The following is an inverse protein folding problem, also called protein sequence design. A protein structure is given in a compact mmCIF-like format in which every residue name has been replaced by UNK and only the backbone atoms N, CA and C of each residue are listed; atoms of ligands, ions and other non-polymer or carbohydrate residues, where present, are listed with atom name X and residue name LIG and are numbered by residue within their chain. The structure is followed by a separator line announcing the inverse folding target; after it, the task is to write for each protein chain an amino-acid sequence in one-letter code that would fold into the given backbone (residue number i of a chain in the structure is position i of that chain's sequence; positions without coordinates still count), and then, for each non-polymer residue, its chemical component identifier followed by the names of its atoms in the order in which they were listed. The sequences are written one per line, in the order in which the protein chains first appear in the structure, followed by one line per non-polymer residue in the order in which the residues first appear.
data_IF_172492980460
#
_entry.id   IF_172492980460
#
_cell.length_a   1.000
_cell.length_b   1.000
_cell.length_c   1.000
_cell.angle_alpha   90.00
_cell.angle_beta   90.00
_cell.angle_gamma   90.00
#
_symmetry.space_group_name_H-M   'P 1'
#
loop_
_entity.id
_entity.type
_entity.pdbx_description
1 polymer ?
#
# COMPACT_ATOMS: atom_id res chain seq x y z
N UNK A 1 14.52 25.02 1.37
CA UNK A 1 13.27 26.08 1.43
C UNK A 1 13.15 26.49 -0.16
N UNK A 2 11.95 26.32 -1.01
CA UNK A 2 12.14 27.15 -2.37
C UNK A 2 11.94 27.77 -2.30
N UNK A 3 12.38 28.32 -3.44
CA UNK A 3 12.27 29.79 -4.32
C UNK A 3 11.02 30.73 -3.72
N UNK A 4 9.72 30.01 -3.58
CA UNK A 4 8.85 30.86 -3.28
C UNK A 4 8.06 31.13 -1.49
N UNK A 5 9.28 30.34 -0.81
CA UNK A 5 8.54 30.04 0.55
C UNK A 5 8.15 28.91 0.90
N UNK A 6 7.89 28.47 0.01
CA UNK A 6 6.92 26.95 0.41
C UNK A 6 7.92 25.55 0.79
N UNK A 7 7.27 24.62 1.45
CA UNK A 7 7.88 23.02 1.50
C UNK A 7 7.48 22.75 0.43
N UNK A 8 7.65 22.25 -0.93
CA UNK A 8 7.03 21.78 -2.02
C UNK A 8 7.84 19.99 -1.87
N UNK A 9 7.20 19.27 -2.28
CA UNK A 9 7.56 17.71 -2.61
C UNK A 9 7.08 17.57 -3.83
N UNK A 10 7.45 16.43 -4.90
CA UNK A 10 6.93 16.26 -6.07
C UNK A 10 7.52 14.60 -5.96
N UNK A 11 6.90 14.17 -6.81
CA UNK A 11 7.09 12.90 -7.52
C UNK A 11 6.39 12.92 -8.45
N UNK A 12 7.14 12.85 -10.03
CA UNK A 12 6.49 13.26 -11.12
C UNK A 12 5.65 14.23 -11.14
N UNK A 13 4.39 13.78 -11.46
CA UNK A 13 3.19 14.66 -11.57
C UNK A 13 2.56 14.55 -10.37
N UNK A 14 2.83 13.99 -9.15
CA UNK A 14 1.84 14.12 -7.89
C UNK A 14 3.10 15.04 -6.69
N UNK A 15 1.82 16.33 -6.83
CA UNK A 15 2.88 17.35 -5.68
C UNK A 15 2.16 17.58 -4.47
N UNK A 16 3.01 17.91 -3.20
CA UNK A 16 2.12 18.47 -2.27
C UNK A 16 2.92 19.70 -1.95
N UNK A 17 2.13 20.61 -1.95
CA UNK A 17 2.81 21.56 -1.25
C UNK A 17 2.33 21.92 0.65
N UNK A 18 2.96 22.10 1.30
CA UNK A 18 3.04 22.47 2.46
C UNK A 18 2.96 23.90 3.24
N UNK A 19 1.94 24.57 3.83
CA UNK A 19 1.41 25.84 3.87
C UNK A 19 0.92 25.86 5.98
N UNK A 20 0.92 26.99 5.88
CA UNK A 20 0.80 26.85 7.70
C UNK A 20 -0.14 27.76 7.82
N UNK A 21 -1.13 28.36 6.83
CA UNK A 21 -2.13 28.88 7.30
C UNK A 21 -2.72 28.24 6.19
N UNK A 22 -4.38 27.98 6.14
CA UNK A 22 -5.29 27.94 5.31
C UNK A 22 -5.41 28.95 4.03
N UNK A 23 -5.51 30.15 4.15
CA UNK A 23 -5.59 31.66 2.87
C UNK A 23 -4.05 31.26 2.55
N UNK A 24 -2.72 30.60 2.81
CA UNK A 24 -1.47 30.57 2.27
C UNK A 24 -1.40 29.83 1.65
N UNK A 25 -2.03 28.17 1.14
CA UNK A 25 -2.87 27.15 0.61
C UNK A 25 -4.06 27.42 -0.28
N UNK A 26 -4.41 28.42 -0.50
CA UNK A 26 -5.43 28.79 -1.32
C UNK A 26 -4.42 29.69 -2.24
N UNK A 27 -3.58 30.35 -2.02
CA UNK A 27 -2.52 31.36 -2.78
C UNK A 27 -1.70 30.25 -3.23
N UNK A 28 -0.89 29.70 -2.74
CA UNK A 28 -0.38 28.39 -3.26
C UNK A 28 -1.00 27.59 -4.19
N UNK A 29 -2.41 27.32 -4.13
CA UNK A 29 -3.10 26.27 -5.14
C UNK A 29 -3.64 27.58 -6.32
N UNK A 30 -3.85 28.89 -6.19
CA UNK A 30 -3.95 29.62 -7.09
C UNK A 30 -2.91 29.72 -8.15
N UNK A 31 -1.82 30.51 -7.34
CA UNK A 31 -0.43 30.37 -8.20
C UNK A 31 -0.23 29.13 -8.84
N UNK A 32 -0.28 28.46 -8.52
CA UNK A 32 0.13 26.82 -9.21
C UNK A 32 -1.22 26.53 -10.61
N UNK A 33 -1.76 26.43 -10.17
CA UNK A 33 -2.60 26.89 -11.19
C UNK A 33 -2.53 27.28 -12.65
N UNK A 34 -2.55 28.81 -12.07
CA UNK A 34 -1.64 29.78 -12.74
C UNK A 34 -0.36 29.30 -14.13
N UNK A 35 0.96 28.69 -13.32
CA UNK A 35 1.69 28.04 -13.92
C UNK A 35 1.21 26.88 -14.89
N UNK A 36 0.75 25.91 -13.87
CA UNK A 36 0.43 24.74 -14.58
C UNK A 36 -0.52 25.07 -15.66
N UNK A 37 -1.59 25.95 -16.00
CA UNK A 37 -2.52 25.84 -16.97
C UNK A 37 -1.99 27.07 -17.98
N UNK A 38 -0.87 28.18 -17.39
CA UNK A 38 -0.82 28.79 -18.45
C UNK A 38 0.22 28.83 -19.00
N UNK A 39 2.01 28.25 -18.18
CA UNK A 39 3.21 27.87 -18.88
C UNK A 39 3.02 26.77 -19.28
N UNK A 40 2.66 25.86 -18.32
CA UNK A 40 2.92 24.34 -18.85
C UNK A 40 1.60 23.70 -19.76
N UNK A 41 0.81 24.34 -19.72
CA UNK A 41 -0.44 23.90 -20.58
C UNK A 41 -1.15 22.94 -19.73
N UNK A 42 -0.98 22.32 -18.33
CA UNK A 42 -1.56 21.29 -17.89
C UNK A 42 -2.88 21.49 -17.25
N UNK A 43 -3.61 21.08 -17.22
CA UNK A 43 -4.81 20.95 -16.57
C UNK A 43 -4.85 20.65 -14.73
N UNK A 44 -5.16 21.41 -14.19
CA UNK A 44 -5.99 20.70 -12.33
C UNK A 44 -6.54 19.80 -12.62
N UNK A 45 -6.40 18.07 -12.06
CA UNK A 45 -8.06 17.74 -11.81
C UNK A 45 -8.30 18.30 -10.59
N UNK A 46 -9.61 18.50 -10.82
CA UNK A 46 -10.25 18.68 -9.42
C UNK A 46 -10.55 17.88 -8.48
N UNK A 47 -10.80 16.67 -8.59
CA UNK A 47 -11.17 15.30 -7.99
C UNK A 47 -9.66 15.52 -7.14
N UNK A 48 -8.18 15.08 -7.78
CA UNK A 48 -7.47 14.81 -7.21
C UNK A 48 -6.76 16.59 -6.18
N UNK A 49 -6.96 17.27 -6.58
CA UNK A 49 -6.70 18.61 -6.41
C UNK A 49 -7.49 19.22 -4.76
N UNK A 50 -7.05 19.36 -3.38
CA UNK A 50 -7.66 19.55 -1.96
C UNK A 50 -6.76 19.90 -1.08
N UNK A 51 -7.04 21.26 -0.80
CA UNK A 51 -6.57 21.46 0.59
C UNK A 51 -7.05 20.59 2.12
N UNK A 52 -6.14 20.06 2.29
CA UNK A 52 -6.26 19.18 3.81
C UNK A 52 -5.23 19.15 4.96
N UNK A 53 -5.94 19.74 5.79
CA UNK A 53 -5.38 20.03 7.34
C UNK A 53 -4.14 18.72 7.87
N UNK A 54 -3.66 18.70 7.20
CA UNK A 54 -2.62 17.50 7.46
C UNK A 54 -2.15 16.76 8.75
N UNK A 55 -2.52 17.54 9.78
CA UNK A 55 -2.28 17.34 11.68
C UNK A 55 -4.00 16.45 11.83
N UNK A 56 -5.25 16.95 11.31
CA UNK A 56 -6.21 16.59 11.58
C UNK A 56 -7.23 15.24 10.68
N UNK A 57 -6.68 15.51 9.27
CA UNK A 57 -7.49 14.58 8.51
C UNK A 57 -6.36 13.45 7.74
N UNK A 58 -4.93 13.97 7.68
CA UNK A 58 -3.83 13.11 6.71
C UNK A 58 -3.62 13.73 5.69
N UNK A 59 -2.72 13.16 5.04
CA UNK A 59 -2.21 13.58 3.32
C UNK A 59 -2.46 12.26 2.90
N UNK A 60 -2.51 11.93 2.03
CA UNK A 60 -2.55 10.92 0.82
C UNK A 60 -1.31 11.08 -0.13
N UNK A 61 -0.49 10.02 -0.29
CA UNK A 61 0.64 10.65 -1.18
C UNK A 61 1.73 9.25 -1.31
N UNK A 62 1.58 8.94 -2.81
CA UNK A 62 2.88 8.21 -3.12
C UNK A 62 1.92 6.45 -2.58
N UNK A 63 0.68 6.07 -2.28
CA UNK A 63 0.13 5.29 -1.69
C UNK A 63 0.09 5.27 -0.72
N UNK A 64 0.42 6.18 0.09
CA UNK A 64 1.31 6.13 1.80
C UNK A 64 -0.23 7.15 1.76
N UNK A 65 -1.07 6.93 3.51
CA UNK A 65 -1.52 8.36 4.36
C UNK A 65 -0.44 8.22 5.45
N UNK A 66 -0.59 9.43 5.65
CA UNK A 66 0.75 10.14 6.43
C UNK A 66 -0.31 11.20 7.42
N UNK A 67 -0.45 11.08 8.83
CA UNK A 67 -0.80 12.05 9.89
C UNK A 67 0.19 12.46 10.50
N UNK A 68 1.12 12.91 10.78
CA UNK A 68 2.21 13.54 11.35
C UNK A 68 3.02 12.26 12.29
N UNK A 69 2.22 11.26 12.49
CA UNK A 69 2.65 10.48 13.81
C UNK A 69 3.00 9.40 12.91
N UNK A 70 1.92 8.77 11.81
CA UNK A 70 1.99 7.51 11.39
C UNK A 70 2.24 7.64 9.51
N UNK A 71 2.94 6.74 9.29
CA UNK A 71 2.91 6.50 7.68
C UNK A 71 1.91 5.14 7.41
N UNK A 72 1.17 5.24 7.17
CA UNK A 72 0.56 3.82 6.15
C UNK A 72 -0.15 3.39 4.91
N UNK A 73 -0.12 2.28 4.55
CA UNK A 73 -0.67 2.33 3.15
C UNK A 73 -1.91 2.41 3.09
N UNK A 74 -2.15 3.29 1.61
CA UNK A 74 -3.92 3.33 1.89
C UNK A 74 -4.78 2.07 1.96
N UNK A 75 -6.05 2.42 1.79
CA UNK A 75 -7.28 1.67 1.66
C UNK A 75 -6.92 0.91 0.60
N UNK A 76 -7.04 1.88 -0.51
CA UNK A 76 -7.27 1.54 -1.80
C UNK A 76 -6.11 0.35 -2.09
N UNK A 77 -4.86 0.67 -1.60
CA UNK A 77 -3.84 -0.11 -2.20
C UNK A 77 -3.42 -1.62 -1.45
N UNK A 78 -3.99 -1.73 0.04
CA UNK A 78 -4.33 -2.84 0.85
C UNK A 78 -5.72 -3.93 0.13
N UNK A 79 -6.76 -3.13 -0.37
CA UNK A 79 -7.75 -3.53 -1.20
C UNK A 79 -6.91 -3.80 -2.54
N UNK A 80 -6.28 -3.67 -3.36
CA UNK A 80 -5.57 -3.49 -4.31
C UNK A 80 -4.74 -4.94 -4.05
N UNK A 81 -3.70 -4.86 -3.18
CA UNK A 81 -3.47 -6.37 -2.48
C UNK A 81 -4.17 -7.63 -2.29
N UNK A 82 -5.33 -7.55 -1.46
CA UNK A 82 -5.84 -8.38 -0.86
C UNK A 82 -7.48 -9.29 -2.50
N UNK A 83 -6.78 -8.17 -3.49
CA UNK A 83 -7.96 -8.47 -4.65
C UNK A 83 -6.99 -9.27 -5.36
N UNK A 84 -6.00 -9.18 -5.98
CA UNK A 84 -4.76 -9.50 -6.49
C UNK A 84 -4.51 -11.20 -5.80
N UNK A 85 -4.06 -11.03 -4.59
CA UNK A 85 -4.08 -12.25 -3.73
C UNK A 85 -5.59 -13.18 -3.64
N UNK A 86 -6.63 -12.80 -3.72
CA UNK A 86 -7.62 -13.48 -4.36
C UNK A 86 -7.93 -13.82 -5.62
N UNK A 87 -6.78 -13.30 -6.30
CA UNK A 87 -7.31 -13.64 -7.50
C UNK A 87 -6.34 -14.69 -7.99
N UNK A 88 -5.60 -14.83 -7.39
CA UNK A 88 -4.19 -15.87 -7.76
C UNK A 88 -5.03 -17.14 -6.74
N UNK A 89 -5.07 -17.58 -5.66
CA UNK A 89 -5.56 -18.18 -4.49
C UNK A 89 -7.41 -18.44 -5.02
N UNK A 90 -7.91 -18.89 -6.69
CA UNK A 90 -9.00 -19.40 -6.91
C UNK A 90 -8.95 -20.41 -6.30
N UNK A 91 -10.21 -21.21 -5.85
CA UNK A 91 -10.12 -22.42 -5.49
C UNK A 91 -10.39 -23.31 -6.64
N UNK A 92 -11.17 -23.06 -7.76
CA UNK A 92 -11.25 -23.98 -8.67
C UNK A 92 -9.79 -23.69 -10.36
N UNK A 93 -8.53 -23.94 -9.99
CA UNK A 93 -7.82 -24.12 -10.78
C UNK A 93 -6.96 -25.48 -11.13
N UNK A 94 -6.30 -25.61 -12.07
CA UNK A 94 -5.47 -27.08 -11.83
C UNK A 94 -4.13 -26.96 -11.75
N UNK A 95 -3.73 -25.83 -10.45
CA UNK A 95 -2.64 -26.35 -9.92
C UNK A 95 -2.76 -26.95 -8.51
N UNK A 96 -1.18 -27.25 -8.04
CA UNK A 96 -1.09 -27.34 -6.78
C UNK A 96 -0.72 -26.46 -5.89
N UNK A 97 -0.54 -26.63 -4.96
CA UNK A 97 -0.51 -25.94 -3.46
C UNK A 97 0.86 -24.97 -4.09
N UNK A 98 1.21 -25.49 -4.29
CA UNK A 98 3.09 -25.23 -3.93
C UNK A 98 3.79 -24.34 -5.54
N UNK A 99 3.01 -24.24 -6.63
CA UNK A 99 2.51 -23.43 -8.09
C UNK A 99 1.75 -22.30 -7.67
N UNK A 100 0.51 -22.26 -6.47
CA UNK A 100 0.23 -21.06 -5.96
C UNK A 100 0.65 -20.57 -5.17
N UNK A 101 1.31 -20.92 -3.91
CA UNK A 101 2.31 -20.27 -3.32
C UNK A 101 3.78 -19.47 -3.87
N UNK A 102 3.83 -20.08 -5.05
CA UNK A 102 5.23 -19.60 -6.00
C UNK A 102 4.55 -18.55 -6.92
N UNK A 103 3.42 -18.26 -7.08
CA UNK A 103 2.63 -17.27 -7.97
C UNK A 103 2.40 -16.10 -6.63
N UNK A 104 2.00 -16.25 -5.55
CA UNK A 104 1.56 -14.95 -4.64
C UNK A 104 2.94 -14.55 -4.14
N UNK A 105 4.00 -14.94 -4.09
CA UNK A 105 5.26 -14.81 -3.46
C UNK A 105 6.07 -13.39 -3.97
N UNK A 106 5.93 -13.51 -5.27
CA UNK A 106 6.30 -11.83 -6.10
C UNK A 106 5.12 -10.85 -5.62
N UNK A 107 3.85 -10.99 -5.14
CA UNK A 107 3.10 -9.87 -5.16
C UNK A 107 3.36 -9.72 -3.36
N UNK A 108 3.61 -10.53 -2.44
CA UNK A 108 3.80 -10.38 -1.32
C UNK A 108 5.34 -9.50 -1.19
N UNK A 109 6.38 -9.78 -1.74
CA UNK A 109 7.49 -9.29 -1.60
C UNK A 109 7.66 -8.21 -2.43
N UNK A 110 7.50 -7.74 -3.34
CA UNK A 110 6.81 -6.74 -4.25
C UNK A 110 6.11 -5.56 -3.22
N UNK A 111 4.67 -5.90 -2.69
CA UNK A 111 4.20 -5.08 -1.96
C UNK A 111 4.37 -4.41 -0.37
N UNK A 112 5.30 -6.13 -0.18
CA UNK A 112 5.71 -5.58 1.22
C UNK A 112 6.90 -5.40 0.83
N UNK A 113 8.16 -5.35 0.22
CA UNK A 113 9.40 -4.04 -0.18
C UNK A 113 8.84 -3.01 -0.50
N UNK A 114 7.55 -2.33 -0.63
CA UNK A 114 7.45 -1.22 -1.23
C UNK A 114 6.85 -0.52 0.25
N UNK A 115 6.18 -0.68 1.12
CA UNK A 115 5.40 -0.40 2.31
C UNK A 115 6.03 -0.76 3.65
N UNK A 116 7.44 -1.62 3.47
CA UNK A 116 8.42 -1.96 4.94
C UNK A 116 8.19 -0.91 5.56
N UNK A 117 8.77 0.53 5.00
CA UNK A 117 9.42 1.29 5.75
C UNK A 117 7.88 2.03 6.41
N UNK A 118 6.86 2.05 6.26
CA UNK A 118 5.87 2.12 6.63
C UNK A 118 5.47 1.73 8.69
N UNK A 119 4.77 2.37 8.93
CA UNK A 119 4.17 2.09 10.21
C UNK A 119 2.94 0.76 9.91
N UNK A 120 3.58 -0.24 9.34
CA UNK A 120 3.27 -1.65 9.36
C UNK A 120 2.93 -3.03 9.79
N UNK A 121 3.60 -3.14 10.98
CA UNK A 121 3.99 -3.65 11.94
C UNK A 121 2.19 -4.54 11.62
N UNK A 122 1.48 -4.16 12.18
CA UNK A 122 0.42 -4.47 13.01
C UNK A 122 -0.68 -5.31 11.12
N UNK A 123 -0.24 -4.33 10.05
CA UNK A 123 -1.05 -4.44 8.85
C UNK A 123 -0.32 -5.67 8.51
N UNK A 124 0.70 -5.87 8.45
CA UNK A 124 1.56 -7.33 7.97
C UNK A 124 1.09 -8.25 8.38
N UNK A 125 0.64 -7.91 9.98
CA UNK A 125 0.24 -9.52 10.43
C UNK A 125 -0.96 -9.87 9.74
N UNK A 126 -1.99 -8.47 9.61
CA UNK A 126 -3.08 -9.12 9.23
C UNK A 126 -3.30 -9.55 8.14
N UNK A 127 -3.00 -8.45 7.18
CA UNK A 127 -2.58 -9.30 5.48
C UNK A 127 -2.39 -11.16 5.31
N UNK A 128 -1.11 -11.40 6.53
CA UNK A 128 -0.47 -12.72 6.68
C UNK A 128 -1.54 -13.48 6.94
N UNK A 129 -2.29 -12.94 7.82
CA UNK A 129 -3.51 -13.53 8.43
C UNK A 129 -4.80 -13.98 7.34
N UNK A 130 -4.52 -13.00 6.09
CA UNK A 130 -5.67 -13.23 5.45
C UNK A 130 -4.88 -14.07 4.09
N UNK A 131 -3.83 -13.70 3.59
CA UNK A 131 -3.41 -15.23 3.14
C UNK A 131 -3.42 -16.74 2.73
N UNK A 132 -3.23 -16.51 4.67
CA UNK A 132 -3.27 -17.96 5.10
C UNK A 132 -4.49 -18.65 5.27
N UNK A 133 -5.63 -17.52 5.65
CA UNK A 133 -7.30 -18.12 5.32
C UNK A 133 -7.22 -18.71 3.79
N UNK A 134 -7.19 -17.84 2.87
CA UNK A 134 -6.96 -18.09 1.00
C UNK A 134 -6.13 -19.00 0.73
N UNK A 135 -5.60 -19.81 1.17
CA UNK A 135 -4.49 -21.31 1.18
C UNK A 135 -5.62 -21.82 1.94
N UNK A 136 -6.19 -21.93 2.64
CA UNK A 136 -6.55 -23.21 3.29
C UNK A 136 -7.91 -23.27 2.49
N UNK A 137 -8.23 -22.17 2.31
CA UNK A 137 -9.77 -22.55 1.46
C UNK A 137 -9.44 -22.88 -0.19
N UNK A 138 -8.27 -22.70 -0.76
CA UNK A 138 -7.72 -23.18 -1.61
C UNK A 138 -7.54 -25.05 -1.52
N UNK A 139 -6.85 -25.12 -0.89
CA UNK A 139 -6.56 -26.57 -0.21
C UNK A 139 -7.93 -27.54 0.05
N UNK A 140 -9.15 -26.77 0.57
CA UNK A 140 -9.95 -27.12 0.94
C UNK A 140 -11.09 -27.88 -0.50
N UNK A 141 -11.08 -27.13 -1.57
CA UNK A 141 -11.36 -27.53 -2.88
C UNK A 141 -12.46 -27.09 -3.00
N UNK A 142 -14.06 -27.44 -1.97
CA UNK A 142 -15.01 -27.30 -1.68
C UNK A 142 -15.02 -26.42 -0.43
N UNK A 143 -16.23 -25.90 -0.01
CA UNK A 143 -16.62 -25.16 0.99
C UNK A 143 -16.82 -26.09 2.30
N UNK A 144 -15.51 -27.48 2.86
CA UNK A 144 -15.91 -28.21 3.89
C UNK A 144 -15.58 -27.65 5.32
N UNK A 145 -16.18 -26.97 5.98
CA UNK A 145 -16.08 -26.69 7.02
C UNK A 145 -15.53 -26.94 8.34
N UNK A 146 -15.23 -28.42 7.96
CA UNK A 146 -14.08 -29.12 8.94
C UNK A 146 -12.25 -28.95 8.57
N UNK A 147 -12.40 -28.75 7.14
CA UNK A 147 -11.04 -28.38 6.47
C UNK A 147 -10.44 -26.50 6.78
N UNK A 148 -11.77 -26.05 6.53
CA UNK A 148 -11.70 -24.44 7.19
C UNK A 148 -11.46 -24.02 8.47
N UNK A 149 -11.66 -24.91 9.47
CA UNK A 149 -11.64 -24.79 10.58
C UNK A 149 -10.01 -25.47 10.90
N UNK A 150 -9.62 -26.43 10.24
CA UNK A 150 -8.12 -27.24 10.50
C UNK A 150 -7.08 -25.94 9.92
N UNK A 151 -6.39 -25.48 11.25
CA UNK A 151 -5.24 -24.67 11.11
C UNK A 151 -4.47 -25.20 10.38
N UNK A 152 -3.69 -24.93 8.97
CA UNK A 152 -2.60 -25.22 8.49
C UNK A 152 -1.68 -24.44 9.07
N UNK A 153 -0.88 -25.51 9.80
CA UNK A 153 0.26 -25.23 10.73
C UNK A 153 1.43 -24.02 9.69
N UNK A 154 1.69 -22.71 10.73
CA UNK A 154 2.65 -21.91 9.46
C UNK A 154 4.27 -22.35 9.37
N UNK A 155 4.38 -23.49 9.77
CA UNK A 155 5.62 -24.17 9.79
C UNK A 155 5.34 -25.06 8.35
N UNK A 156 4.71 -25.46 7.96
CA UNK A 156 3.91 -26.36 6.82
C UNK A 156 4.49 -25.03 5.23
N UNK A 157 3.68 -24.30 5.72
CA UNK A 157 3.62 -23.17 4.83
C UNK A 157 4.78 -22.58 4.35
N UNK A 158 5.66 -22.06 6.11
CA UNK A 158 6.59 -21.60 5.41
C UNK A 158 7.73 -22.80 5.01
N UNK A 159 7.79 -24.21 5.32
CA UNK A 159 8.87 -25.51 4.68
C UNK A 159 8.31 -25.52 3.02
N UNK A 160 6.91 -25.12 2.29
CA UNK A 160 6.66 -24.91 0.66
C UNK A 160 6.99 -23.51 -0.06
N UNK A 161 8.06 -22.88 1.42
CA UNK A 161 8.56 -21.59 0.88
C UNK A 161 7.47 -20.33 0.89
N UNK A 162 6.41 -20.10 1.25
CA UNK A 162 5.57 -19.14 1.30
C UNK A 162 6.39 -17.58 2.34
N UNK A 163 6.50 -16.76 1.36
CA UNK A 163 7.20 -15.57 2.22
C UNK A 163 6.26 -15.23 3.21
N UNK A 164 6.53 -14.35 4.45
CA UNK A 164 5.16 -13.37 5.52
C UNK A 164 5.88 -12.04 5.14
N UNK A 165 4.61 -11.60 4.49
CA UNK A 165 5.59 -9.95 5.24
C UNK A 165 6.18 -9.61 6.38
N UNK A 166 5.16 -10.06 7.81
CA UNK A 166 6.00 -9.93 8.97
C UNK A 166 7.15 -10.30 8.58
N UNK A 167 7.99 -11.17 7.98
CA UNK A 167 9.07 -11.96 8.11
C UNK A 167 10.02 -10.60 7.35
N UNK A 168 9.47 -9.58 6.05
CA UNK A 168 10.00 -8.95 5.54
C UNK A 168 10.78 -7.42 6.36
N UNK A 169 9.94 -7.41 7.52
CA UNK A 169 10.67 -6.45 8.35
C UNK A 169 11.56 -6.82 9.29
N UNK A 170 11.88 -7.54 9.62
CA UNK A 170 13.37 -8.30 10.32
C UNK A 170 14.25 -8.08 9.30
N UNK A 171 14.78 -7.64 8.49
CA UNK A 171 15.71 -7.48 7.45
C UNK A 171 15.85 -6.17 7.05
N UNK A 172 16.26 -4.57 7.63
CA UNK A 172 16.40 -3.30 7.31
C UNK A 172 17.22 -3.60 5.91
N UNK A 173 15.85 -2.99 4.93
CA UNK A 173 16.58 -2.32 3.49
C UNK A 173 18.37 -1.37 4.18
N UNK A 174 18.89 -1.81 3.47
CA UNK A 174 20.09 -1.02 3.40
C UNK A 174 19.76 0.36 2.75
N UNK A 175 19.88 1.13 4.26
CA UNK A 175 19.49 2.77 4.28
C UNK A 175 20.07 2.93 2.21
N UNK A 176 18.48 3.81 1.82
CA UNK A 176 19.02 4.53 0.75
C UNK A 176 19.66 6.15 0.96
N UNK A 177 20.76 5.90 0.99
CA UNK A 177 21.47 7.34 1.35
C UNK A 177 21.57 8.28 0.32
#
# INVERSE_FOLDING_TARGET
MGELGYLIIRYADDILIFCKYEWEAENALKRAGEILEGELKLKLSPEKTKIVHARKKGVEYLGFHFNGRWRRPQDKAVKKFKTEIKHRTRRQQPKNLEMVIASINPVIRGWGNYFKDGTVKKRFEELDGYVRARLRSFRAKRRNWRIILYTFPKPELEKMGLVSLSSLLDHPSPAMG
#
